data_IF_074622471307
#
_entry.id   IF_074622471307
#
_cell.length_a   1.000
_cell.length_b   1.000
_cell.length_c   1.000
_cell.angle_alpha   90.00
_cell.angle_beta   90.00
_cell.angle_gamma   90.00
#
_symmetry.space_group_name_H-M   'P 1'
#
loop_
_entity.id
_entity.type
_entity.pdbx_description
1 polymer ?
#
# COMPACT_ATOMS: atom_id res chain seq x y z
N UNK A 1 -12.30 6.57 -16.89
CA UNK A 1 -11.58 6.55 -15.24
C UNK A 1 -11.18 5.05 -15.45
N UNK A 2 -9.90 5.01 -16.18
CA UNK A 2 -9.20 3.42 -16.07
C UNK A 2 -8.02 4.30 -15.44
N UNK A 3 -7.32 5.09 -15.87
CA UNK A 3 -6.11 5.51 -15.66
C UNK A 3 -6.09 6.50 -14.13
N UNK A 4 -6.67 7.10 -14.21
CA UNK A 4 -6.47 8.20 -12.60
C UNK A 4 -6.05 7.35 -11.88
N UNK A 5 -6.63 5.91 -11.36
CA UNK A 5 -6.63 5.31 -10.00
C UNK A 5 -5.56 5.05 -10.23
N UNK A 6 -4.77 4.18 -11.00
CA UNK A 6 -3.57 3.78 -11.17
C UNK A 6 -2.41 4.66 -11.03
N UNK A 7 -2.48 5.72 -11.75
CA UNK A 7 -1.69 6.87 -11.84
C UNK A 7 -1.96 8.06 -10.26
N UNK A 8 -2.51 8.17 -9.49
CA UNK A 8 -2.81 8.59 -8.48
C UNK A 8 -1.96 7.72 -7.47
N UNK A 9 -2.13 6.25 -7.61
CA UNK A 9 -1.97 5.49 -6.54
C UNK A 9 -0.24 5.41 -7.29
N UNK A 10 0.50 5.50 -8.43
CA UNK A 10 1.94 5.56 -8.30
C UNK A 10 2.55 7.11 -7.88
N UNK A 11 0.95 8.07 -8.37
CA UNK A 11 2.03 9.13 -7.67
C UNK A 11 1.97 9.47 -6.13
N UNK A 12 1.13 8.64 -5.36
CA UNK A 12 1.35 8.38 -3.97
C UNK A 12 2.51 7.73 -3.59
N UNK A 13 3.07 6.52 -4.38
CA UNK A 13 4.03 5.96 -4.04
C UNK A 13 5.35 6.70 -4.16
N UNK A 14 5.78 7.22 -5.26
CA UNK A 14 6.81 8.09 -5.90
C UNK A 14 6.75 9.09 -4.73
N UNK A 15 6.10 10.10 -4.43
CA UNK A 15 6.26 11.05 -3.16
C UNK A 15 6.21 10.63 -1.55
N UNK A 16 5.78 9.53 -1.44
CA UNK A 16 6.53 8.65 -0.05
C UNK A 16 7.28 8.10 0.17
N UNK A 17 8.38 7.61 -1.37
CA UNK A 17 10.00 6.96 -1.39
C UNK A 17 10.50 8.31 -1.44
N UNK A 18 10.25 9.97 -1.87
CA UNK A 18 10.94 10.98 -1.55
C UNK A 18 10.58 11.52 -0.19
N UNK A 19 9.63 11.52 0.17
CA UNK A 19 9.30 12.07 1.93
C UNK A 19 10.64 11.07 3.19
N UNK A 20 10.23 10.18 2.55
CA UNK A 20 10.81 9.04 3.64
C UNK A 20 12.45 9.37 3.38
N UNK A 21 13.12 9.37 2.19
CA UNK A 21 15.28 9.60 2.18
C UNK A 21 15.30 11.57 2.65
N UNK A 22 14.26 12.50 2.52
CA UNK A 22 13.98 13.58 3.22
C UNK A 22 13.86 13.63 4.97
N UNK A 23 13.21 13.11 5.64
CA UNK A 23 13.38 12.59 7.02
C UNK A 23 14.11 12.26 7.93
N UNK A 24 14.39 12.49 8.61
CA UNK A 24 15.47 11.32 9.42
C UNK A 24 14.31 10.58 10.06
N UNK A 25 15.12 8.94 9.76
CA UNK A 25 14.45 7.80 10.63
C UNK A 25 14.51 7.65 11.66
N UNK A 26 15.06 8.47 12.80
CA UNK A 26 15.26 8.48 14.06
C UNK A 26 14.25 9.38 14.70
N UNK A 27 13.39 10.27 13.38
CA UNK A 27 11.98 11.54 13.80
C UNK A 27 11.36 10.28 13.76
N UNK A 28 11.12 9.92 12.67
CA UNK A 28 9.81 9.15 11.82
C UNK A 28 10.05 8.25 11.16
N UNK A 29 9.37 6.97 10.83
CA UNK A 29 9.46 5.99 9.91
C UNK A 29 8.50 6.29 9.32
N UNK A 30 8.55 6.05 8.19
CA UNK A 30 7.79 6.02 6.80
C UNK A 30 7.77 4.98 5.59
N UNK A 31 6.24 4.48 5.97
CA UNK A 31 6.85 3.50 5.19
C UNK A 31 5.39 3.62 3.86
N UNK A 32 5.11 2.48 2.86
CA UNK A 32 4.01 2.95 2.09
C UNK A 32 3.36 0.94 2.39
N UNK A 33 1.91 1.20 2.33
CA UNK A 33 1.06 0.05 3.07
C UNK A 33 0.30 -0.08 1.83
N UNK A 34 0.11 -1.59 1.05
CA UNK A 34 -0.59 -2.02 0.59
C UNK A 34 -1.24 -3.19 1.32
N UNK A 35 -2.55 -3.33 1.62
CA UNK A 35 -3.65 -3.75 2.08
C UNK A 35 -4.42 -4.88 1.23
N UNK A 36 -4.33 -5.08 -0.31
CA UNK A 36 -4.59 -5.81 -1.07
C UNK A 36 -6.24 -5.38 -1.14
N UNK A 37 -6.67 -6.14 -1.83
CA UNK A 37 -8.20 -6.04 -2.00
C UNK A 37 -8.65 -6.43 -1.26
N UNK A 38 -9.46 -5.51 -0.58
CA UNK A 38 -10.56 -5.25 1.13
C UNK A 38 -11.88 -5.35 0.31
N UNK A 39 -12.57 -5.71 0.88
CA UNK A 39 -14.32 -5.77 0.61
C UNK A 39 -14.23 -4.37 1.39
N UNK A 40 -14.20 -2.92 1.11
CA UNK A 40 -14.31 -2.28 1.15
C UNK A 40 -15.13 -1.18 -0.19
N UNK A 41 -15.78 -0.23 -0.10
CA UNK A 41 -16.56 0.56 -0.52
C UNK A 41 -16.28 0.73 -1.95
N UNK A 42 -14.68 1.24 -2.21
CA UNK A 42 -14.06 1.55 -3.35
C UNK A 42 -13.92 0.72 -4.49
N UNK A 43 -14.82 1.34 -5.50
CA UNK A 43 -14.73 0.58 -6.50
C UNK A 43 -15.96 0.17 -6.72
N UNK A 44 -17.37 0.60 -5.62
CA UNK A 44 -18.16 0.23 -6.05
C UNK A 44 -19.19 0.35 -7.38
N UNK A 45 -18.52 1.21 -7.68
CA UNK A 45 -19.15 2.02 -9.72
C UNK A 45 -18.19 0.99 -10.34
N UNK A 46 -17.20 -0.04 -10.33
CA UNK A 46 -17.06 -0.64 -10.80
C UNK A 46 -17.57 -1.93 -11.68
N UNK A 47 -19.14 -1.56 -11.63
CA UNK A 47 -19.69 -2.46 -12.16
C UNK A 47 -19.40 -3.78 -12.27
N UNK A 48 -20.18 -5.05 -12.71
CA UNK A 48 -20.57 -6.60 -12.16
C UNK A 48 -19.02 -7.11 -12.50
N UNK A 49 -18.40 -6.91 -13.26
CA UNK A 49 -16.74 -7.65 -13.16
C UNK A 49 -16.46 -7.13 -11.75
N UNK A 50 -16.04 -5.95 -11.48
CA UNK A 50 -15.33 -5.51 -10.09
C UNK A 50 -15.94 -5.82 -8.92
N UNK A 51 -17.84 -6.36 -8.89
CA UNK A 51 -18.46 -7.07 -7.78
C UNK A 51 -17.85 -8.24 -7.98
N UNK A 52 -17.70 -9.36 -9.17
CA UNK A 52 -18.01 -10.39 -9.23
C UNK A 52 -15.85 -10.52 -8.33
N UNK A 53 -15.38 -9.76 -9.09
CA UNK A 53 -14.38 -10.39 -8.54
C UNK A 53 -13.50 -9.97 -7.18
N UNK A 54 -14.16 -9.19 -6.57
CA UNK A 54 -14.38 -9.01 -5.20
C UNK A 54 -15.28 -10.03 -4.35
N UNK A 55 -16.07 -10.68 -5.24
CA UNK A 55 -16.74 -11.58 -4.25
C UNK A 55 -15.37 -12.97 -4.08
N UNK A 56 -15.06 -12.75 -4.96
CA UNK A 56 -14.04 -14.07 -4.87
C UNK A 56 -12.48 -14.02 -4.40
N UNK A 57 -12.28 -12.74 -4.51
CA UNK A 57 -10.43 -12.62 -4.22
C UNK A 57 -10.61 -11.56 -3.16
N UNK A 58 -11.68 -10.91 -2.62
CA UNK A 58 -11.46 -9.74 -1.85
C UNK A 58 -11.17 -10.44 -0.64
N UNK A 59 -10.50 -10.03 0.76
CA UNK A 59 -10.26 -10.08 1.99
C UNK A 59 -10.97 -9.22 2.43
N UNK A 60 -11.17 -10.09 4.13
CA UNK A 60 -12.18 -8.83 5.10
C UNK A 60 -11.49 -7.74 5.39
N UNK A 61 -11.78 -6.61 5.41
CA UNK A 61 -11.04 -5.17 5.91
C UNK A 61 -9.99 -5.78 7.62
N UNK A 62 -10.95 -6.46 8.14
CA UNK A 62 -9.56 -6.56 9.39
C UNK A 62 -8.53 -7.46 9.00
N UNK A 63 -8.32 -8.09 8.15
CA UNK A 63 -7.29 -9.48 7.63
C UNK A 63 -6.44 -8.09 6.87
N UNK A 64 -6.76 -7.04 6.21
CA UNK A 64 -6.35 -6.08 5.06
C UNK A 64 -5.12 -5.13 6.06
N UNK A 65 -6.25 -4.65 7.09
CA UNK A 65 -5.46 -3.87 8.60
C UNK A 65 -4.78 -4.43 9.24
N UNK A 66 -3.85 -5.33 9.19
CA UNK A 66 -2.87 -6.04 9.45
C UNK A 66 -1.85 -5.39 9.13
N UNK A 67 -1.56 -5.65 7.86
CA UNK A 67 -0.66 -4.58 7.25
C UNK A 67 -0.44 -3.40 7.72
N UNK A 68 -1.14 -2.57 7.76
CA UNK A 68 -1.39 -0.92 8.72
C UNK A 68 -0.48 -0.79 9.95
N UNK A 69 -1.66 -1.99 10.82
CA UNK A 69 -1.13 -2.31 12.21
C UNK A 69 0.71 -2.37 12.23
N UNK A 70 0.96 -3.69 11.82
CA UNK A 70 2.46 -4.11 11.17
C UNK A 70 3.24 -2.89 10.76
N UNK A 71 3.01 -2.11 10.32
CA UNK A 71 3.53 -1.02 9.92
C UNK A 71 3.69 0.16 10.47
N UNK A 72 2.41 0.26 11.07
CA UNK A 72 2.58 1.24 12.62
C UNK A 72 3.12 0.71 13.77
N UNK A 73 3.40 0.01 14.37
CA UNK A 73 3.37 -0.75 15.84
C UNK A 73 4.73 -2.17 15.27
N UNK A 74 5.30 -2.50 14.51
CA UNK A 74 6.28 -3.60 14.20
C UNK A 74 7.38 -3.42 13.43
N UNK A 75 6.71 -2.56 12.22
CA UNK A 75 7.72 -1.96 11.66
C UNK A 75 8.67 -1.26 12.14
N UNK A 76 10.53 -1.26 12.57
CA UNK A 76 11.59 -1.02 12.99
C UNK A 76 12.15 0.33 12.33
N UNK A 77 13.27 0.24 12.77
CA UNK A 77 14.23 1.58 11.50
C UNK A 77 14.78 0.93 10.05
N UNK A 78 14.85 -0.39 10.32
CA UNK A 78 15.11 -1.07 9.15
C UNK A 78 14.14 -0.97 7.89
N UNK A 79 12.90 -0.85 8.38
CA UNK A 79 11.74 -0.77 7.48
C UNK A 79 11.56 0.50 6.31
N UNK A 80 12.52 1.65 7.54
CA UNK A 80 12.22 2.67 6.40
C UNK A 80 12.09 2.85 4.77
N UNK A 81 10.86 3.97 4.41
CA UNK A 81 10.64 3.72 3.06
C UNK A 81 10.58 1.98 2.46
N UNK A 82 9.85 1.55 3.33
CA UNK A 82 9.17 0.13 2.00
C UNK A 82 8.37 0.06 2.26
N UNK A 83 8.52 -0.79 0.89
CA UNK A 83 6.55 -0.96 0.68
C UNK A 83 6.34 -2.50 1.01
N UNK A 84 4.87 -2.26 1.78
CA UNK A 84 4.56 -3.39 2.79
C UNK A 84 3.39 -3.96 2.13
N UNK A 85 3.54 -5.62 1.65
CA UNK A 85 2.15 -6.34 1.87
C UNK A 85 2.02 -7.69 2.83
N UNK A 86 1.12 -7.55 3.18
CA UNK A 86 0.68 -8.81 4.17
C UNK A 86 1.40 -9.02 4.76
N UNK A 87 1.76 -7.75 6.02
CA UNK A 87 2.70 -7.59 7.20
C UNK A 87 4.15 -7.76 6.70
N UNK A 88 4.83 -7.72 5.62
CA UNK A 88 6.08 -8.58 5.22
C UNK A 88 6.65 -7.19 4.33
N UNK A 89 7.89 -6.80 4.26
CA UNK A 89 8.25 -5.72 3.27
C UNK A 89 8.68 -6.47 1.52
N UNK A 90 8.27 -5.86 0.51
CA UNK A 90 8.01 -6.36 -0.51
C UNK A 90 8.57 -5.21 -1.75
N UNK A 91 9.85 -5.15 -1.43
CA UNK A 91 10.24 -3.51 -2.58
C UNK A 91 10.53 -4.10 -3.56
N UNK A 92 10.14 -5.69 -3.95
CA UNK A 92 10.16 -5.84 -5.91
C UNK A 92 9.29 -5.49 -6.32
N UNK A 93 8.00 -4.68 -5.74
CA UNK A 93 6.75 -4.43 -6.25
C UNK A 93 7.39 -3.63 -6.61
N UNK A 94 8.07 -2.65 -6.45
CA UNK A 94 8.90 -1.73 -6.91
C UNK A 94 9.39 -1.27 -7.75
N UNK A 95 9.67 0.22 -8.68
CA UNK A 95 10.66 -0.11 -9.84
C UNK A 95 12.02 0.56 -9.48
N UNK A 96 12.81 -0.02 -10.30
CA UNK A 96 13.87 0.25 -9.92
C UNK A 96 14.04 1.71 -10.09
N UNK A 97 13.48 2.73 -10.53
CA UNK A 97 13.86 3.66 -10.63
C UNK A 97 13.34 4.69 -9.48
N UNK A 98 13.48 4.00 -8.35
CA UNK A 98 13.92 4.68 -7.08
C UNK A 98 14.92 4.53 -5.87
N UNK A 99 15.98 3.86 -6.18
CA UNK A 99 17.16 3.85 -5.48
C UNK A 99 18.53 4.44 -6.22
#
# INVERSE_FOLDING_TARGET
MGEQYPLSKLLEVLLVQELAGRVRRSEVIINMMNPGLCNIQLGKEGGLRMKLMKMVLARSIEVGSRTLVAGATAAGLESDGAYMTDKNVENTALSLFGC
#
